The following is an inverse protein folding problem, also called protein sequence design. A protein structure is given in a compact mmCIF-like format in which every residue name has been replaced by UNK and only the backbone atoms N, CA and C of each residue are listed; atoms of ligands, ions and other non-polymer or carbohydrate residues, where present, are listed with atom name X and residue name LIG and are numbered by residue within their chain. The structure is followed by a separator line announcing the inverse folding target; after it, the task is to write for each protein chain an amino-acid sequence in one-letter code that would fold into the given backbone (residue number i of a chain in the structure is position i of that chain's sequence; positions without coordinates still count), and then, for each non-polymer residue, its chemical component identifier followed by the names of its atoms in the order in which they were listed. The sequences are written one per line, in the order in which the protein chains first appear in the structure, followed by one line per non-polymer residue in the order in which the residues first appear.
data_IF_467365123946
#
_entry.id   IF_467365123946
#
_cell.length_a   1.000
_cell.length_b   1.000
_cell.length_c   1.000
_cell.angle_alpha   90.00
_cell.angle_beta   90.00
_cell.angle_gamma   90.00
#
_symmetry.space_group_name_H-M   'P 1'
#
loop_
_entity.id
_entity.type
_entity.pdbx_description
1 polymer ?
#
# COMPACT_ATOMS: atom_id res chain seq x y z
N UNK A 1 28.58 -2.83 6.31
CA UNK A 1 28.39 -2.01 7.41
C UNK A 1 28.24 -2.80 8.32
N UNK A 2 28.50 -2.67 10.21
CA UNK A 2 29.17 -3.18 11.40
C UNK A 2 27.73 -3.50 12.38
N UNK A 3 27.87 -4.53 12.45
CA UNK A 3 26.62 -5.48 13.46
C UNK A 3 26.60 -3.72 14.72
N UNK A 4 27.97 -3.22 14.69
CA UNK A 4 28.21 -1.90 16.05
C UNK A 4 26.84 -0.89 15.93
N UNK A 5 26.24 -0.39 14.79
CA UNK A 5 25.31 0.14 14.70
C UNK A 5 23.98 -0.51 15.42
N UNK A 6 23.49 -1.31 14.85
CA UNK A 6 22.32 -2.02 15.48
C UNK A 6 22.57 -1.57 17.02
N UNK A 7 23.48 -2.30 17.99
CA UNK A 7 23.89 -2.66 19.15
C UNK A 7 23.28 -0.89 19.48
N UNK A 8 23.92 0.13 19.07
CA UNK A 8 23.71 1.53 19.64
C UNK A 8 22.27 1.64 19.84
N UNK A 9 21.17 1.59 18.85
CA UNK A 9 19.77 1.80 18.26
C UNK A 9 19.20 0.66 19.34
N UNK A 10 19.44 -1.05 19.68
CA UNK A 10 18.89 -1.39 20.67
C UNK A 10 18.91 -0.85 22.28
N UNK A 11 20.34 -0.26 22.15
CA UNK A 11 20.97 0.00 23.66
C UNK A 11 19.87 1.37 23.84
N UNK A 12 19.98 2.40 22.90
CA UNK A 12 18.84 3.62 22.92
C UNK A 12 17.44 3.04 23.32
N UNK A 13 17.27 2.50 22.61
CA UNK A 13 15.49 1.71 22.76
C UNK A 13 15.65 1.13 24.48
N UNK A 14 16.65 0.62 25.07
CA UNK A 14 16.91 -0.05 26.33
C UNK A 14 17.15 0.94 27.39
N UNK A 15 17.34 1.76 27.10
CA UNK A 15 17.72 3.59 28.24
C UNK A 15 16.04 4.02 28.20
N UNK A 16 15.63 4.41 26.96
CA UNK A 16 14.26 4.75 27.12
C UNK A 16 13.09 4.05 28.20
N UNK A 17 13.21 2.79 27.76
CA UNK A 17 12.20 1.90 28.22
C UNK A 17 12.52 1.46 30.10
N UNK A 18 13.87 2.29 30.46
CA UNK A 18 14.12 2.24 31.41
C UNK A 18 13.50 3.07 32.54
N UNK A 19 13.19 4.65 31.67
CA UNK A 19 13.07 5.82 32.60
C UNK A 19 11.33 5.97 32.74
N UNK A 20 11.06 4.98 32.52
CA UNK A 20 9.11 5.17 32.62
C UNK A 20 8.70 4.70 34.62
N UNK A 21 8.86 5.92 35.29
CA UNK A 21 8.80 5.57 36.04
C UNK A 21 7.25 5.03 36.84
N UNK A 22 6.97 4.34 36.99
CA UNK A 22 5.69 3.53 38.21
C UNK A 22 4.47 4.46 37.28
N UNK A 23 4.28 4.44 36.42
CA UNK A 23 2.81 4.40 35.91
C UNK A 23 2.32 2.89 35.77
N UNK A 24 1.53 2.41 35.95
CA UNK A 24 0.59 1.25 35.48
C UNK A 24 1.08 0.94 33.86
N UNK A 25 1.84 0.27 32.71
CA UNK A 25 2.05 0.35 31.72
C UNK A 25 1.26 -0.86 31.02
N UNK A 26 0.58 -1.01 30.32
CA UNK A 26 -0.12 -2.07 30.02
C UNK A 26 0.90 -2.54 28.76
N UNK A 27 0.77 -3.46 28.40
CA UNK A 27 1.99 -4.15 27.22
C UNK A 27 1.09 -5.31 26.73
N UNK A 28 0.69 -4.59 25.10
CA UNK A 28 0.19 -5.82 24.44
C UNK A 28 1.29 -6.53 23.29
N UNK A 29 1.25 -7.92 23.45
CA UNK A 29 2.40 -8.21 22.51
C UNK A 29 1.22 -9.11 21.39
N UNK A 30 1.33 -8.69 19.98
CA UNK A 30 0.64 -9.10 19.02
C UNK A 30 1.57 -9.63 17.64
N UNK A 31 0.88 -10.49 17.05
CA UNK A 31 1.77 -10.95 16.28
C UNK A 31 1.59 -11.53 14.76
N UNK A 32 1.66 -12.11 13.66
CA UNK A 32 1.33 -12.43 12.64
C UNK A 32 2.87 -13.79 11.99
N UNK A 33 1.66 -14.80 11.93
CA UNK A 33 2.74 -15.39 10.58
C UNK A 33 1.51 -16.14 9.67
N UNK A 34 2.38 -15.79 8.30
CA UNK A 34 1.59 -16.19 6.64
C UNK A 34 2.54 -16.86 6.03
N UNK A 35 2.24 -17.66 5.38
CA UNK A 35 2.69 -18.58 4.65
C UNK A 35 1.99 -18.25 3.06
N UNK A 36 2.51 -17.93 2.05
CA UNK A 36 2.07 -18.13 0.75
C UNK A 36 3.01 -18.88 -0.34
N UNK A 37 2.25 -19.80 -0.73
CA UNK A 37 2.73 -20.56 -1.51
C UNK A 37 2.11 -20.34 -3.08
N UNK A 38 2.95 -20.29 -3.96
CA UNK A 38 2.69 -18.98 -5.02
C UNK A 38 3.08 -20.23 -6.73
N UNK A 39 1.97 -19.84 -7.67
CA UNK A 39 2.54 -20.44 -8.69
C UNK A 39 2.47 -19.36 -9.89
N UNK A 40 3.74 -19.21 -10.45
CA UNK A 40 3.82 -17.87 -11.75
C UNK A 40 3.51 -18.98 -13.02
N UNK A 41 3.20 -18.89 -13.83
CA UNK A 41 2.90 -19.11 -15.00
C UNK A 41 4.17 -18.76 -15.87
N UNK A 42 4.40 -19.57 -16.86
CA UNK A 42 5.17 -19.10 -17.72
C UNK A 42 5.64 -17.62 -18.87
N UNK A 43 6.02 -16.68 -18.83
CA UNK A 43 5.91 -15.64 -19.85
C UNK A 43 6.46 -16.42 -20.89
N UNK A 44 5.81 -16.27 -22.14
CA UNK A 44 6.42 -16.57 -23.38
C UNK A 44 6.24 -15.70 -24.43
N UNK A 45 7.03 -14.64 -24.28
CA UNK A 45 6.63 -13.26 -25.45
C UNK A 45 7.77 -13.33 -26.70
N UNK A 46 7.07 -12.93 -27.72
CA UNK A 46 8.11 -12.90 -29.23
C UNK A 46 9.39 -12.49 -28.99
N UNK A 47 9.49 -11.80 -27.62
CA UNK A 47 11.06 -11.41 -27.23
C UNK A 47 11.75 -11.90 -26.29
N UNK A 48 11.45 -12.52 -25.09
CA UNK A 48 11.82 -13.82 -23.89
C UNK A 48 10.89 -14.44 -23.45
N UNK A 49 11.24 -15.36 -22.80
CA UNK A 49 10.60 -16.55 -22.43
C UNK A 49 11.16 -16.77 -21.22
N UNK A 50 10.40 -17.03 -19.83
CA UNK A 50 10.17 -17.13 -18.63
C UNK A 50 9.77 -18.31 -18.09
N UNK A 51 10.44 -19.35 -17.76
CA UNK A 51 9.47 -20.83 -17.38
C UNK A 51 8.54 -20.37 -16.12
N UNK A 52 7.58 -21.78 -16.24
CA UNK A 52 6.86 -21.83 -14.70
C UNK A 52 7.27 -21.71 -13.16
N UNK A 53 7.31 -20.24 -12.56
CA UNK A 53 8.37 -20.07 -10.76
C UNK A 53 7.46 -20.26 -10.31
N UNK A 54 8.22 -21.27 -9.12
CA UNK A 54 7.47 -21.75 -7.65
C UNK A 54 7.93 -20.69 -6.88
N UNK A 55 7.57 -20.03 -6.46
CA UNK A 55 7.52 -19.09 -5.54
C UNK A 55 7.27 -19.64 -3.71
N UNK A 56 7.77 -19.83 -2.78
CA UNK A 56 6.97 -19.99 -1.23
C UNK A 56 7.97 -18.27 -0.37
N UNK A 57 6.79 -18.04 0.31
CA UNK A 57 7.23 -16.96 0.98
C UNK A 57 6.55 -17.25 2.42
N UNK A 58 7.59 -16.84 3.28
CA UNK A 58 7.00 -17.47 5.37
C UNK A 58 7.41 -15.78 5.15
N UNK A 59 6.34 -14.89 6.07
CA UNK A 59 6.26 -13.93 6.70
C UNK A 59 5.93 -14.15 8.45
N UNK A 60 6.53 -13.30 9.40
CA UNK A 60 6.52 -13.25 10.47
C UNK A 60 6.25 -11.71 11.04
N UNK A 61 5.73 -10.87 11.19
CA UNK A 61 5.72 -9.62 11.99
C UNK A 61 5.48 -10.00 14.09
N UNK A 62 5.94 -9.52 14.45
CA UNK A 62 5.75 -9.07 15.98
C UNK A 62 5.35 -7.74 16.17
N UNK A 63 4.73 -7.31 17.04
CA UNK A 63 4.09 -6.33 17.65
C UNK A 63 4.12 -6.31 19.15
N UNK A 64 4.49 -5.11 19.25
CA UNK A 64 4.58 -4.70 20.85
C UNK A 64 3.87 -3.37 20.94
N UNK A 65 2.62 -3.29 21.92
CA UNK A 65 2.30 -1.89 21.49
C UNK A 65 2.13 -1.70 23.49
N UNK A 66 2.67 -0.61 23.73
CA UNK A 66 2.81 -0.48 25.28
C UNK A 66 2.17 1.40 25.25
N UNK A 67 1.04 1.08 26.24
CA UNK A 67 -0.01 1.65 26.93
C UNK A 67 0.62 2.48 28.23
N UNK A 68 0.69 3.96 28.48
CA UNK A 68 1.47 4.51 29.62
C UNK A 68 0.54 5.79 29.78
N UNK A 69 -0.27 6.18 30.75
CA UNK A 69 -0.81 7.38 31.04
C UNK A 69 -1.85 8.02 29.45
N UNK A 70 -0.67 9.26 29.12
CA UNK A 70 -1.23 9.30 27.80
C UNK A 70 0.02 9.45 26.71
N UNK A 71 1.20 8.29 27.09
CA UNK A 71 1.75 8.00 25.97
C UNK A 71 1.53 6.34 25.76
N UNK A 72 1.70 6.35 24.19
CA UNK A 72 1.69 5.27 23.89
C UNK A 72 2.55 4.61 22.47
N UNK A 73 3.40 3.55 22.55
CA UNK A 73 4.59 3.60 21.83
C UNK A 73 4.68 2.33 21.54
N UNK A 74 4.90 2.17 19.72
CA UNK A 74 4.61 0.89 18.97
C UNK A 74 6.08 0.60 18.42
N UNK A 75 6.14 -0.83 18.72
CA UNK A 75 7.45 -1.54 18.02
C UNK A 75 7.01 -2.54 16.98
N UNK A 76 7.06 -2.95 15.74
CA UNK A 76 6.69 -3.60 14.88
C UNK A 76 7.72 -3.75 14.00
N UNK A 77 8.56 -5.15 13.96
CA UNK A 77 9.12 -5.51 13.20
C UNK A 77 8.69 -6.91 12.22
N UNK A 78 8.97 -7.35 11.02
CA UNK A 78 9.07 -7.98 10.33
C UNK A 78 9.99 -8.56 9.58
N UNK A 79 9.77 -10.25 9.88
CA UNK A 79 11.03 -10.65 8.78
C UNK A 79 10.59 -11.77 7.62
N UNK A 80 10.69 -11.74 6.32
CA UNK A 80 9.91 -12.50 5.59
C UNK A 80 11.48 -13.62 4.70
N UNK A 81 10.78 -14.83 4.37
CA UNK A 81 11.98 -16.10 4.24
C UNK A 81 10.79 -15.99 2.65
N UNK A 82 11.74 -15.92 1.64
CA UNK A 82 11.96 -16.05 0.13
C UNK A 82 12.18 -16.95 -0.33
N UNK A 83 11.45 -18.23 -1.02
CA UNK A 83 12.14 -19.02 -1.77
C UNK A 83 11.52 -19.46 -2.68
N UNK A 84 12.54 -19.59 -4.32
CA UNK A 84 12.23 -19.35 -5.66
C UNK A 84 12.73 -20.58 -5.91
N UNK A 85 12.16 -21.06 -7.03
CA UNK A 85 13.05 -22.35 -8.05
C UNK A 85 13.59 -21.93 -8.49
N UNK A 86 13.25 -20.82 -9.34
CA UNK A 86 14.41 -20.30 -10.02
C UNK A 86 15.09 -18.66 -9.51
N UNK A 87 16.50 -18.71 -9.50
CA UNK A 87 16.56 -16.97 -9.45
C UNK A 87 15.96 -15.88 -10.82
N UNK A 88 15.26 -15.81 -10.78
CA UNK A 88 14.52 -14.74 -11.33
C UNK A 88 14.27 -13.40 -11.12
N UNK A 89 14.03 -12.16 -11.69
CA UNK A 89 13.93 -11.03 -10.93
C UNK A 89 11.96 -10.51 -10.37
N UNK A 90 12.03 -10.47 -9.51
CA UNK A 90 10.56 -10.59 -8.82
C UNK A 90 10.35 -9.45 -9.74
N UNK A 91 8.84 -9.79 -9.84
CA UNK A 91 7.84 -8.65 -10.40
C UNK A 91 7.40 -8.15 -9.14
N UNK A 92 6.97 -7.03 -8.88
CA UNK A 92 6.93 -6.32 -7.49
C UNK A 92 5.52 -6.73 -7.00
N UNK A 93 5.18 -8.02 -6.70
CA UNK A 93 3.58 -8.75 -6.71
C UNK A 93 3.62 -7.81 -4.76
N UNK A 94 4.33 -7.37 -4.18
CA UNK A 94 3.82 -6.83 -2.97
C UNK A 94 3.86 -7.76 -1.86
N UNK A 95 5.08 -8.80 -2.26
CA UNK A 95 5.22 -9.79 -0.75
C UNK A 95 6.22 -9.50 -0.44
N UNK A 96 7.24 -8.27 -0.46
CA UNK A 96 8.27 -8.17 0.53
C UNK A 96 8.06 -6.69 0.85
N UNK A 97 8.49 -6.22 1.98
CA UNK A 97 8.04 -5.08 2.35
C UNK A 97 9.47 -3.98 1.55
N UNK A 98 8.62 -3.28 0.70
CA UNK A 98 9.54 -2.69 -0.16
C UNK A 98 10.00 -1.56 0.54
N UNK A 99 11.11 -0.88 0.11
CA UNK A 99 11.89 0.42 1.01
C UNK A 99 10.96 1.35 0.70
N UNK A 100 10.59 2.85 1.27
CA UNK A 100 10.13 3.58 1.06
C UNK A 100 11.21 4.71 0.98
N UNK A 101 11.06 5.74 0.23
CA UNK A 101 11.42 7.23 0.29
C UNK A 101 11.37 7.55 1.00
N UNK A 102 9.89 7.95 1.71
CA UNK A 102 9.44 8.73 3.01
C UNK A 102 10.45 8.06 4.57
N UNK A 103 11.48 7.34 4.49
CA UNK A 103 12.15 6.95 5.46
C UNK A 103 13.62 8.23 5.62
N UNK A 104 13.72 8.20 7.15
CA UNK A 104 15.31 9.10 6.86
C UNK A 104 16.44 8.03 6.83
N UNK A 105 16.10 6.53 7.27
CA UNK A 105 17.08 5.14 7.07
C UNK A 105 16.43 4.16 6.79
N UNK A 106 16.37 3.45 5.03
CA UNK A 106 15.89 2.68 5.01
C UNK A 106 16.55 1.31 6.10
N UNK A 107 15.59 0.67 7.23
CA UNK A 107 16.36 -0.71 8.32
C UNK A 107 16.14 -1.50 7.59
N UNK A 108 15.30 -1.85 6.04
CA UNK A 108 15.21 -2.96 5.53
C UNK A 108 16.59 -3.58 5.16
N UNK A 109 16.36 -4.68 5.62
CA UNK A 109 18.11 -5.33 5.29
C UNK A 109 17.76 -6.61 4.53
N UNK A 110 18.57 -7.49 3.29
CA UNK A 110 18.92 -8.31 2.81
C UNK A 110 19.83 -9.37 3.05
N UNK A 111 19.30 -10.65 4.55
CA UNK A 111 20.40 -11.04 4.45
C UNK A 111 20.55 -12.72 3.47
N UNK A 112 21.56 -12.47 2.76
CA UNK A 112 21.53 -13.02 1.51
C UNK A 112 22.15 -12.34 0.27
N UNK A 113 22.13 -12.50 -1.16
CA UNK A 113 21.95 -12.08 -1.97
C UNK A 113 20.93 -12.01 -2.62
N UNK A 114 20.51 -10.41 -2.90
CA UNK A 114 19.41 -9.73 -3.67
C UNK A 114 19.11 -10.85 -4.50
N UNK A 115 18.02 -11.02 -4.98
CA UNK A 115 17.93 -11.78 -6.14
C UNK A 115 18.29 -12.89 -6.74
N UNK A 116 18.63 -13.92 -4.98
CA UNK A 116 19.23 -15.34 -5.31
C UNK A 116 17.83 -15.88 -5.07
N UNK A 117 17.69 -17.47 -5.19
CA UNK A 117 16.76 -18.44 -5.00
C UNK A 117 16.24 -18.30 -3.55
N UNK A 118 16.75 -18.26 -2.29
CA UNK A 118 16.69 -18.25 -0.85
C UNK A 118 16.95 -16.16 -0.57
N UNK A 119 16.21 -15.78 -0.26
CA UNK A 119 16.82 -14.07 0.76
C UNK A 119 15.73 -14.03 2.13
N UNK A 120 16.54 -13.78 3.03
CA UNK A 120 15.88 -13.25 4.30
C UNK A 120 15.57 -12.00 3.99
N UNK A 121 14.82 -11.24 4.60
CA UNK A 121 14.07 -9.77 4.33
C UNK A 121 13.65 -9.72 6.05
N UNK A 122 14.55 -8.50 6.53
CA UNK A 122 14.27 -7.66 7.30
C UNK A 122 13.72 -6.28 7.69
N UNK A 123 12.90 -5.58 7.92
CA UNK A 123 11.92 -4.24 8.62
C UNK A 123 11.35 -4.15 9.92
N UNK A 124 11.80 -2.84 10.03
CA UNK A 124 11.09 -2.31 11.26
C UNK A 124 10.36 -1.38 10.22
N UNK A 125 9.35 -1.85 10.82
CA UNK A 125 7.59 -1.34 10.48
C UNK A 125 7.13 -0.32 11.04
N UNK A 126 7.10 -0.26 12.14
CA UNK A 126 6.74 0.51 13.24
C UNK A 126 7.72 1.13 14.59
N UNK A 127 8.53 2.53 14.53
CA UNK A 127 8.91 2.94 15.74
C UNK A 127 8.26 4.17 16.10
N UNK A 128 7.71 4.26 17.06
CA UNK A 128 6.44 5.71 17.35
C UNK A 128 6.37 5.99 18.92
N UNK A 129 6.16 7.12 18.64
CA UNK A 129 5.55 7.37 19.91
C UNK A 129 4.14 8.73 19.81
N UNK A 130 3.39 8.14 20.57
CA UNK A 130 2.22 8.94 20.19
C UNK A 130 1.89 9.49 22.03
N UNK A 131 2.06 10.91 22.37
CA UNK A 131 1.29 11.83 23.01
C UNK A 131 0.40 12.33 23.01
N UNK A 132 -0.88 11.84 23.85
CA UNK A 132 -2.13 12.05 23.78
C UNK A 132 -2.36 13.33 24.65
N UNK A 133 -2.77 14.47 24.03
CA UNK A 133 -3.28 16.08 25.03
C UNK A 133 -4.24 16.46 24.54
N UNK A 134 -4.51 17.36 25.60
CA UNK A 134 -5.81 17.85 25.50
C UNK A 134 -6.34 18.46 24.40
N UNK A 135 -4.59 19.36 23.13
CA UNK A 135 -4.74 19.93 22.33
C UNK A 135 -5.60 19.39 21.11
N UNK A 136 -4.24 17.84 21.43
CA UNK A 136 -4.87 16.62 20.08
C UNK A 136 -3.66 15.81 20.58
N UNK A 137 -3.23 14.70 19.16
CA UNK A 137 -2.27 13.82 20.07
C UNK A 137 -0.97 14.08 18.50
N UNK A 138 0.02 13.87 19.09
CA UNK A 138 1.51 14.57 18.84
C UNK A 138 2.02 12.76 18.58
N UNK A 139 2.38 12.44 17.06
CA UNK A 139 3.07 11.46 16.89
C UNK A 139 4.11 11.43 16.59
N UNK A 140 5.43 10.87 16.76
CA UNK A 140 6.76 11.03 15.98
C UNK A 140 7.53 9.75 16.06
N UNK A 141 7.86 9.54 14.89
CA UNK A 141 8.98 8.40 14.12
C UNK A 141 8.00 8.17 13.40
N UNK A 142 8.43 6.56 12.93
CA UNK A 142 8.01 5.41 11.76
C UNK A 142 6.62 5.54 12.21
N UNK A 143 5.51 5.84 11.65
CA UNK A 143 4.59 5.49 11.43
C UNK A 143 3.69 4.89 9.83
N UNK A 144 2.19 4.45 10.02
CA UNK A 144 1.80 4.68 9.00
C UNK A 144 0.91 5.92 8.53
N UNK A 145 0.56 6.71 7.98
CA UNK A 145 -0.06 7.59 7.08
C UNK A 145 -0.64 7.49 5.80
N UNK A 146 -1.66 7.36 5.67
CA UNK A 146 -2.24 7.10 4.85
C UNK A 146 -3.37 8.23 4.74
N UNK A 147 -3.80 8.17 3.17
CA UNK A 147 -4.52 9.44 2.36
C UNK A 147 -5.52 8.96 1.62
N UNK A 148 -6.93 9.85 1.57
CA UNK A 148 -7.84 9.32 0.66
C UNK A 148 -9.02 8.93 1.48
N UNK A 149 -9.80 8.85 0.49
CA UNK A 149 -11.62 8.69 0.67
C UNK A 149 -11.85 7.99 -0.30
N UNK A 150 -11.39 7.71 -1.76
CA UNK A 150 -12.03 6.54 -2.35
C UNK A 150 -11.65 4.91 -2.11
N UNK A 151 -12.12 4.13 -2.58
CA UNK A 151 -12.63 2.73 -2.23
C UNK A 151 -11.31 2.05 -2.75
N UNK A 152 -10.81 1.98 -3.93
CA UNK A 152 -9.81 1.10 -4.77
C UNK A 152 -8.10 2.34 -4.87
N UNK A 153 -8.55 3.17 -5.82
CA UNK A 153 -7.38 4.25 -5.77
C UNK A 153 -7.63 5.51 -4.73
N UNK A 154 -6.42 5.59 -4.06
CA UNK A 154 -6.93 6.83 -3.66
C UNK A 154 -5.69 8.04 -4.47
N UNK A 155 -6.44 9.28 -5.13
CA UNK A 155 -5.57 10.45 -6.09
C UNK A 155 -4.71 10.69 -4.83
N UNK A 156 -5.33 11.35 -3.46
CA UNK A 156 -4.01 11.56 -2.42
C UNK A 156 -2.98 11.04 -2.13
N UNK A 157 -2.84 9.94 -2.29
CA UNK A 157 -2.14 9.20 -1.22
C UNK A 157 -0.76 9.14 -2.10
N UNK A 158 0.17 9.48 -1.76
CA UNK A 158 1.41 9.67 -2.62
C UNK A 158 2.36 9.11 -1.89
N UNK A 159 2.47 8.62 -0.37
CA UNK A 159 3.48 7.82 0.32
C UNK A 159 3.07 6.39 0.31
N UNK A 160 1.86 5.97 0.34
CA UNK A 160 1.65 4.70 0.27
C UNK A 160 0.71 3.88 -0.83
N UNK A 161 0.92 4.25 -2.06
CA UNK A 161 -0.51 4.02 -2.63
C UNK A 161 -0.51 2.45 -2.69
N UNK A 162 -2.44 2.32 -2.58
CA UNK A 162 -2.48 0.63 -2.25
C UNK A 162 -2.41 0.08 -3.59
N UNK A 163 -1.40 -0.74 -3.89
CA UNK A 163 -1.31 -1.71 -4.61
C UNK A 163 -2.76 -2.58 -4.93
N UNK A 164 -3.62 -2.94 -5.59
CA UNK A 164 -4.40 -3.45 -5.69
C UNK A 164 -3.84 -5.20 -6.20
N UNK A 165 -2.80 -5.17 -6.93
CA UNK A 165 -2.38 -6.31 -6.80
C UNK A 165 -1.39 -7.13 -6.59
N UNK A 166 -1.41 -6.32 -4.69
CA UNK A 166 -0.47 -7.07 -3.88
C UNK A 166 -1.09 -8.20 -2.75
N UNK A 167 -0.55 -9.28 -2.96
CA UNK A 167 -1.45 -10.67 -1.98
C UNK A 167 -1.42 -10.41 -0.66
N UNK A 168 -1.03 -9.27 -0.34
CA UNK A 168 -0.75 -9.13 1.39
C UNK A 168 -1.12 -7.60 1.44
N UNK A 169 -2.12 -7.55 1.75
CA UNK A 169 -2.74 -5.86 1.91
C UNK A 169 -2.60 -5.13 3.02
N UNK A 170 -3.03 -6.12 4.10
CA UNK A 170 -3.25 -6.27 5.34
C UNK A 170 -2.32 -4.77 6.21
N UNK A 171 -0.96 -4.69 5.74
CA UNK A 171 -0.54 -3.80 6.35
C UNK A 171 0.16 -3.12 5.32
N UNK A 172 0.50 -1.62 6.00
CA UNK A 172 1.04 -0.66 5.14
C UNK A 172 2.43 -0.20 5.89
N UNK A 173 2.88 -0.04 5.28
CA UNK A 173 4.78 0.24 5.41
C UNK A 173 4.86 1.54 5.86
N UNK A 174 5.38 1.66 7.43
CA UNK A 174 5.67 3.03 7.91
C UNK A 174 6.70 4.39 7.40
N UNK A 175 6.12 5.09 7.79
CA UNK A 175 6.89 6.51 7.20
C UNK A 175 7.34 7.23 8.03
N UNK A 176 8.78 7.78 8.37
CA UNK A 176 9.20 8.59 9.21
C UNK A 176 8.65 9.75 9.11
N UNK A 177 7.90 10.50 10.28
CA UNK A 177 7.42 11.53 10.53
C UNK A 177 7.10 12.10 11.99
N UNK A 178 6.37 13.38 11.57
CA UNK A 178 5.83 14.00 12.81
C UNK A 178 4.66 14.47 12.81
N UNK A 179 3.55 13.87 13.72
CA UNK A 179 1.87 13.76 13.45
C UNK A 179 1.62 14.46 14.29
N UNK A 180 0.77 15.51 14.24
CA UNK A 180 -0.39 16.27 14.88
C UNK A 180 -1.85 15.91 14.39
N UNK A 181 -2.69 15.16 14.81
CA UNK A 181 -3.69 15.09 14.75
C UNK A 181 -5.02 15.71 16.16
N UNK A 182 -6.01 16.50 15.84
CA UNK A 182 -6.46 17.19 16.69
C UNK A 182 -8.33 17.03 16.09
N UNK A 183 -9.42 16.61 16.98
CA UNK A 183 -10.95 16.70 16.70
C UNK A 183 -11.14 18.08 16.38
N UNK A 184 -12.29 18.71 15.05
CA UNK A 184 -12.89 19.73 14.80
C UNK A 184 -14.06 19.53 14.85
N UNK A 185 -14.53 19.61 16.08
CA UNK A 185 -16.09 19.60 16.72
C UNK A 185 -16.13 18.23 16.78
N UNK A 186 -17.29 17.68 16.59
CA UNK A 186 -18.16 16.24 17.00
C UNK A 186 -17.63 15.29 15.91
N UNK A 187 -17.35 15.08 14.41
CA UNK A 187 -16.90 14.90 13.47
C UNK A 187 -16.29 14.90 12.28
N UNK A 188 -15.29 16.16 12.40
CA UNK A 188 -14.56 16.91 11.91
C UNK A 188 -12.64 16.42 12.40
N UNK A 189 -11.50 16.32 12.04
CA UNK A 189 -10.70 16.15 12.69
C UNK A 189 -9.43 17.03 11.27
N UNK A 190 -8.46 17.74 11.90
CA UNK A 190 -7.76 18.34 11.52
C UNK A 190 -6.10 17.42 11.34
N UNK A 191 -5.45 17.37 10.35
CA UNK A 191 -4.32 16.26 10.58
C UNK A 191 -3.31 17.18 10.14
N UNK A 192 -2.33 17.27 10.63
CA UNK A 192 -1.03 17.91 10.02
C UNK A 192 0.50 17.17 10.38
N UNK A 193 1.14 17.14 9.53
CA UNK A 193 2.33 16.65 9.41
C UNK A 193 3.77 16.89 8.44
N UNK A 194 5.00 16.83 9.21
CA UNK A 194 5.45 16.67 8.31
C UNK A 194 6.56 14.78 7.60
N UNK A 195 6.71 14.65 6.83
CA UNK A 195 7.74 13.25 6.84
C UNK A 195 9.18 13.37 6.18
N UNK A 196 9.81 12.69 7.02
CA UNK A 196 10.98 12.75 6.65
C UNK A 196 11.59 11.77 5.43
N UNK A 197 12.01 12.17 4.58
CA UNK A 197 12.54 11.08 3.81
C UNK A 197 13.84 10.70 4.02
N UNK A 198 14.40 10.43 3.08
CA UNK A 198 16.24 9.54 3.07
C UNK A 198 16.59 10.85 3.28
N UNK A 199 18.19 11.44 4.19
CA UNK A 199 18.58 12.02 4.44
C UNK A 199 17.89 13.31 4.81
N UNK A 200 16.79 13.25 5.16
CA UNK A 200 15.40 14.57 5.34
C UNK A 200 16.13 15.60 4.35
N UNK A 201 16.54 14.90 3.19
CA UNK A 201 16.36 16.03 2.22
C UNK A 201 14.83 16.65 1.70
N UNK A 202 15.19 17.77 1.35
CA UNK A 202 13.59 18.83 0.70
C UNK A 202 13.00 17.66 -0.52
N UNK A 203 13.50 17.30 -1.15
CA UNK A 203 13.44 16.58 -2.64
C UNK A 203 12.94 14.95 -2.23
N UNK A 204 13.30 14.59 -1.02
CA UNK A 204 12.59 13.38 -0.35
C UNK A 204 11.55 13.61 0.73
N UNK A 205 11.50 14.47 1.27
CA UNK A 205 10.75 14.87 2.75
C UNK A 205 9.28 15.46 1.92
N UNK A 206 8.48 15.55 2.86
CA UNK A 206 6.71 15.98 2.82
C UNK A 206 6.39 16.78 4.14
N UNK A 207 5.55 17.80 3.69
CA UNK A 207 4.59 18.37 4.35
C UNK A 207 3.30 18.49 4.23
N UNK A 208 2.43 18.10 5.07
CA UNK A 208 0.64 18.44 4.47
C UNK A 208 -0.06 18.61 5.78
N UNK A 209 -1.26 19.61 5.33
CA UNK A 209 -2.21 19.81 6.14
C UNK A 209 -3.59 19.07 5.23
N UNK A 210 -4.20 18.34 6.32
CA UNK A 210 -5.92 17.75 5.74
C UNK A 210 -7.07 18.01 6.97
N UNK A 211 -7.81 18.76 6.54
CA UNK A 211 -9.03 18.58 7.34
C UNK A 211 -9.91 17.89 6.81
N UNK A 212 -10.64 17.45 7.69
CA UNK A 212 -12.03 16.19 7.48
C UNK A 212 -12.54 16.87 8.33
N UNK A 213 -13.79 17.08 7.63
CA UNK A 213 -15.29 17.45 8.56
C UNK A 213 -16.62 16.97 7.52
N UNK A 214 -17.85 17.16 8.67
CA UNK A 214 -19.24 17.06 7.92
C UNK A 214 -19.51 18.25 7.37
N UNK A 215 -20.26 17.99 5.92
CA UNK A 215 -20.85 19.34 5.57
C UNK A 215 -21.81 18.79 4.89
N UNK A 216 -23.50 19.39 5.12
CA UNK A 216 -24.83 19.25 4.58
C UNK A 216 -25.03 17.71 4.57
N UNK A 217 -24.49 17.13 5.46
CA UNK A 217 -24.58 15.71 5.59
C UNK A 217 -23.25 14.53 4.81
N UNK A 218 -22.58 15.07 4.30
CA UNK A 218 -21.38 14.71 3.51
C UNK A 218 -20.27 14.74 4.34
N UNK A 219 -19.56 13.86 4.21
CA UNK A 219 -17.97 13.78 4.48
C UNK A 219 -17.42 14.37 3.85
N UNK A 220 -16.56 15.37 3.89
CA UNK A 220 -16.07 15.80 3.28
C UNK A 220 -14.10 16.56 3.82
N UNK A 221 -12.60 16.19 2.30
CA UNK A 221 -12.14 16.17 2.84
C UNK A 221 -11.58 17.13 2.13
N UNK A 222 -10.23 17.84 2.49
CA UNK A 222 -9.51 18.77 1.72
C UNK A 222 -7.77 18.31 2.55
N UNK A 223 -7.23 18.31 1.46
CA UNK A 223 -5.65 17.52 1.62
C UNK A 223 -4.95 19.16 0.99
N UNK A 224 -3.92 19.62 1.33
CA UNK A 224 -2.74 20.27 0.88
C UNK A 224 -1.91 19.64 1.00
N UNK A 225 -0.80 19.25 0.13
CA UNK A 225 0.52 18.59 0.32
C UNK A 225 1.64 19.40 -0.25
N UNK A 226 3.14 19.42 -0.11
CA UNK A 226 4.12 19.41 -0.59
C UNK A 226 5.33 17.94 -0.57
N UNK A 227 5.52 17.37 -1.19
CA UNK A 227 6.38 15.89 -1.66
C UNK A 227 7.10 16.35 -2.54
N UNK A 228 8.25 15.62 -2.47
CA UNK A 228 9.89 15.47 -3.45
C UNK A 228 9.61 16.85 -4.38
N UNK A 229 9.41 17.77 -3.25
CA UNK A 229 9.04 19.44 -4.69
C UNK A 229 7.97 19.96 -4.97
N UNK A 230 6.93 19.22 -5.35
CA UNK A 230 5.89 19.17 -5.87
C UNK A 230 4.57 19.65 -4.74
N UNK A 231 3.95 20.47 -5.50
CA UNK A 231 2.27 20.58 -4.56
C UNK A 231 1.54 20.05 -5.01
N UNK A 232 0.55 19.49 -4.16
CA UNK A 232 -1.01 18.89 -4.22
C UNK A 232 -1.99 19.75 -3.59
N UNK A 233 -2.94 19.58 -4.35
CA UNK A 233 -4.43 20.15 -3.76
C UNK A 233 -5.39 19.05 -3.36
N UNK A 234 -6.01 18.50 -3.14
CA UNK A 234 -6.61 17.25 -2.84
C UNK A 234 -8.23 17.93 -2.12
N UNK A 235 -9.14 17.25 -2.94
CA UNK A 235 -10.42 17.10 -2.20
C UNK A 235 -10.83 16.03 -2.28
N UNK A 236 -12.03 15.35 -1.42
CA UNK A 236 -12.90 14.19 -0.84
C UNK A 236 -13.62 14.43 -0.56
N UNK A 237 -15.10 13.54 -1.19
CA UNK A 237 -16.70 13.81 -0.61
C UNK A 237 -16.90 12.51 -0.86
N UNK A 238 -17.91 12.22 0.26
CA UNK A 238 -18.49 10.85 0.68
C UNK A 238 -19.38 11.01 1.18
N UNK A 239 -20.83 10.26 0.44
CA UNK A 239 -22.12 10.24 0.27
C UNK A 239 -23.12 9.06 0.44
N UNK A 240 -24.17 8.91 0.69
CA UNK A 240 -25.18 8.38 0.40
C UNK A 240 -25.91 8.62 -0.79
N UNK A 241 -26.28 7.60 -1.58
CA UNK A 241 -27.94 8.46 -2.49
C UNK A 241 -28.59 6.80 -2.43
N UNK A 242 -29.51 7.29 -1.53
CA UNK A 242 -30.17 6.18 -0.95
C UNK A 242 -30.12 5.64 -0.29
N UNK A 243 -29.79 3.92 -0.87
CA UNK A 243 -28.67 2.54 -0.31
C UNK A 243 -27.67 2.71 -0.83
N UNK A 244 -26.89 3.49 -1.87
CA UNK A 244 -25.97 3.37 -1.92
C UNK A 244 -24.73 4.37 -1.99
N UNK A 245 -23.76 3.84 -1.26
CA UNK A 245 -22.34 4.56 -1.07
C UNK A 245 -21.95 5.76 -2.31
N UNK A 246 -21.43 6.90 -2.48
CA UNK A 246 -20.68 7.13 -3.44
C UNK A 246 -20.04 8.10 -2.86
N UNK A 247 -18.71 8.07 -4.06
CA UNK A 247 -17.67 8.98 -3.74
C UNK A 247 -16.73 9.53 -5.00
N UNK A 248 -16.49 10.67 -4.53
CA UNK A 248 -15.72 11.50 -5.45
C UNK A 248 -13.82 11.65 -4.63
N UNK A 249 -13.16 11.50 -5.10
CA UNK A 249 -12.25 12.04 -4.85
C UNK A 249 -10.85 12.70 -6.02
N UNK A 250 -10.22 14.08 -5.67
CA UNK A 250 -9.57 14.23 -6.50
C UNK A 250 -8.28 15.23 -5.75
N UNK A 251 -7.18 15.37 -6.80
CA UNK A 251 -5.85 15.15 -6.99
C UNK A 251 -5.53 15.73 -7.71
N UNK A 252 -5.41 17.42 -7.75
CA UNK A 252 -4.60 18.03 -8.48
C UNK A 252 -3.05 18.59 -7.96
N UNK A 253 -2.13 18.28 -8.91
CA UNK A 253 -0.39 18.47 -8.98
C UNK A 253 0.15 19.50 -9.73
N UNK A 254 0.32 20.32 -8.79
CA UNK A 254 1.58 21.52 -9.34
C UNK A 254 2.53 21.04 -9.57
N UNK A 255 3.04 21.07 -10.45
CA UNK A 255 4.60 20.47 -10.84
C UNK A 255 5.07 21.08 -12.22
N UNK A 256 6.19 20.49 -12.59
CA UNK A 256 6.37 20.97 -14.06
C UNK A 256 5.57 20.66 -15.46
N UNK A 257 4.99 19.59 -15.15
CA UNK A 257 4.17 18.34 -15.74
C UNK A 257 2.84 18.63 -14.69
N UNK A 258 1.90 19.62 -14.55
CA UNK A 258 0.70 20.06 -13.94
C UNK A 258 -0.45 18.34 -14.69
N UNK A 259 -0.80 17.69 -13.18
CA UNK A 259 -2.25 16.75 -13.82
C UNK A 259 -2.95 16.35 -12.51
N UNK A 260 -4.25 15.84 -13.22
CA UNK A 260 -5.28 15.82 -12.35
C UNK A 260 -5.24 14.33 -12.26
N UNK A 261 -5.59 13.78 -10.80
CA UNK A 261 -5.88 12.19 -10.40
C UNK A 261 -7.16 12.77 -9.97
N UNK A 262 -8.32 11.41 -10.34
CA UNK A 262 -9.83 11.61 -9.80
C UNK A 262 -10.19 10.03 -9.89
N UNK A 263 -10.69 9.89 -8.52
CA UNK A 263 -11.30 8.60 -8.51
C UNK A 263 -12.96 9.15 -7.72
N UNK A 264 -13.73 7.91 -8.57
CA UNK A 264 -15.39 8.11 -8.43
C UNK A 264 -15.65 7.12 -8.76
N UNK A 265 -16.79 7.00 -7.73
CA UNK A 265 -17.52 5.19 -7.96
C UNK A 265 -18.74 5.45 -6.50
N UNK A 266 -19.44 3.87 -6.49
CA UNK A 266 -20.57 3.93 -5.77
C UNK A 266 -20.27 2.32 -5.49
N UNK A 267 -20.59 2.27 -4.42
CA UNK A 267 -21.14 0.96 -3.79
C UNK A 267 -22.44 0.33 -3.26
N UNK A 268 -22.67 -1.02 -3.36
CA UNK A 268 -24.05 -1.28 -3.04
C UNK A 268 -24.03 -2.53 -2.35
N UNK A 269 -24.58 -2.91 -1.38
CA UNK A 269 -24.99 -4.17 -0.51
C UNK A 269 -26.78 -4.50 -1.32
N UNK A 270 -26.18 -5.58 -2.51
CA UNK A 270 -27.21 -5.89 -3.03
C UNK A 270 -28.13 -7.49 -2.12
N UNK A 271 -27.51 -7.68 -1.08
CA UNK A 271 -28.31 -8.23 -0.12
C UNK A 271 -26.96 -8.44 0.96
N UNK A 272 -27.76 -8.97 2.28
CA UNK A 272 -26.67 -9.70 3.23
C UNK A 272 -25.38 -10.39 2.89
N UNK A 273 -25.15 -10.98 1.91
CA UNK A 273 -24.43 -11.47 1.70
C UNK A 273 -23.74 -11.09 0.36
N UNK A 274 -24.27 -10.32 -0.41
CA UNK A 274 -23.44 -10.02 -1.63
C UNK A 274 -23.75 -8.45 -1.52
N UNK A 275 -21.75 -8.05 -1.72
CA UNK A 275 -21.64 -6.51 -1.35
C UNK A 275 -20.76 -6.05 -3.08
N UNK A 276 -21.09 -4.95 -4.34
CA UNK A 276 -20.49 -4.66 -5.18
C UNK A 276 -19.95 -3.61 -4.97
N UNK A 277 -18.69 -2.95 -5.67
CA UNK A 277 -18.58 -1.39 -6.11
C UNK A 277 -18.24 -1.14 -7.96
N UNK A 278 -18.12 0.10 -7.78
CA UNK A 278 -17.72 0.36 -9.44
C UNK A 278 -16.94 1.34 -8.86
N UNK A 279 -15.41 1.75 -9.76
CA UNK A 279 -15.08 2.74 -9.46
C UNK A 279 -14.03 2.73 -10.79
N UNK A 280 -14.62 4.00 -11.45
CA UNK A 280 -13.43 5.21 -12.02
C UNK A 280 -12.58 5.91 -11.96
N UNK A 281 -11.18 5.80 -12.36
CA UNK A 281 -10.22 6.08 -11.85
C UNK A 281 -9.77 6.94 -13.22
N UNK A 282 -9.75 8.19 -13.28
CA UNK A 282 -8.76 8.83 -14.00
C UNK A 282 -7.38 9.40 -13.79
N UNK A 283 -6.36 9.22 -14.44
CA UNK A 283 -4.77 9.09 -14.00
C UNK A 283 -4.22 10.02 -15.17
N UNK A 284 -4.16 11.42 -15.22
CA UNK A 284 -4.03 12.34 -15.61
C UNK A 284 -2.10 12.01 -16.00
N UNK A 285 -1.40 11.73 -14.95
CA UNK A 285 -0.37 11.43 -15.12
C UNK A 285 0.05 10.37 -16.11
N UNK A 286 -0.76 9.80 -16.45
CA UNK A 286 -0.86 8.22 -17.42
C UNK A 286 -0.98 8.94 -18.90
N UNK A 287 -0.78 7.71 -19.99
CA UNK A 287 -0.96 8.08 -21.37
C UNK A 287 -2.16 7.06 -21.71
N UNK A 288 -2.65 7.63 -22.66
CA UNK A 288 -3.67 7.27 -23.84
C UNK A 288 -3.12 5.71 -24.98
N UNK A 289 -1.50 6.44 -24.79
CA UNK A 289 -0.68 6.22 -25.96
C UNK A 289 -0.10 4.64 -25.79
N UNK A 290 0.25 3.27 -25.47
CA UNK A 290 0.62 2.48 -25.09
C UNK A 290 1.96 2.02 -25.51
N UNK A 291 2.81 2.66 -26.26
CA UNK A 291 4.21 2.32 -26.96
C UNK A 291 4.84 4.02 -26.02
N UNK A 292 4.01 4.90 -25.30
CA UNK A 292 5.01 5.60 -24.11
C UNK A 292 5.13 5.02 -22.94
N UNK A 293 4.63 3.91 -22.08
CA UNK A 293 4.02 3.77 -21.47
C UNK A 293 5.98 3.27 -20.47
N UNK A 294 6.67 2.40 -21.01
CA UNK A 294 7.89 2.04 -20.74
C UNK A 294 8.70 3.86 -20.29
N UNK A 295 8.83 5.01 -21.23
CA UNK A 295 9.24 6.38 -21.30
C UNK A 295 8.41 7.15 -20.13
N UNK A 296 7.16 6.62 -19.51
CA UNK A 296 6.66 7.51 -18.84
C UNK A 296 6.51 7.21 -17.55
N UNK A 297 6.57 5.54 -17.03
CA UNK A 297 6.98 4.81 -16.05
C UNK A 297 8.31 5.36 -15.80
N UNK A 298 9.39 6.49 -16.01
CA UNK A 298 10.44 6.65 -15.73
C UNK A 298 9.85 8.45 -15.42
N UNK A 299 9.01 8.87 -15.19
CA UNK A 299 8.53 10.45 -14.97
C UNK A 299 8.60 10.65 -13.84
N UNK A 300 8.84 11.49 -13.51
CA UNK A 300 8.84 11.75 -11.81
C UNK A 300 7.69 11.50 -11.06
N UNK A 301 6.11 11.65 -11.30
CA UNK A 301 5.02 11.03 -10.97
C UNK A 301 4.92 9.08 -10.85
N UNK A 302 5.34 8.49 -10.81
CA UNK A 302 6.01 7.56 -10.93
C UNK A 302 6.85 7.27 -10.36
N UNK A 303 7.72 7.90 -9.51
CA UNK A 303 8.96 7.96 -8.97
C UNK A 303 8.62 8.49 -7.31
N UNK A 304 7.98 9.34 -7.67
CA UNK A 304 7.98 9.86 -6.32
C UNK A 304 6.14 10.34 -6.03
N UNK A 305 5.36 10.46 -7.40
CA UNK A 305 4.51 10.79 -6.90
C UNK A 305 2.73 9.75 -6.16
N UNK A 306 3.45 8.42 -6.40
CA UNK A 306 2.80 7.22 -5.97
C UNK A 306 1.65 6.96 -6.86
N UNK A 307 2.10 7.42 -8.31
CA UNK A 307 1.76 6.81 -9.56
C UNK A 307 1.72 5.39 -9.79
N UNK A 308 1.09 4.33 -10.09
CA UNK A 308 1.32 2.94 -10.82
C UNK A 308 0.68 2.43 -11.88
N UNK A 309 -0.64 3.21 -12.50
CA UNK A 309 -1.10 2.73 -13.74
C UNK A 309 -0.48 3.54 -14.66
N UNK A 310 -0.19 3.07 -15.42
CA UNK A 310 0.29 3.63 -17.16
C UNK A 310 -0.78 4.22 -17.78
N UNK A 311 -1.72 3.81 -17.89
CA UNK A 311 -2.98 4.31 -18.93
C UNK A 311 -3.99 5.21 -18.28
N UNK A 312 -4.18 6.40 -18.71
CA UNK A 312 -5.09 7.27 -18.60
C UNK A 312 -5.97 6.92 -17.46
N UNK A 313 -7.34 6.13 -18.13
CA UNK A 313 -8.54 5.88 -17.68
C UNK A 313 -8.98 4.53 -17.46
N UNK A 314 -9.54 3.84 -16.08
CA UNK A 314 -9.49 2.98 -15.71
C UNK A 314 -10.79 2.53 -15.02
N UNK A 315 -11.70 1.40 -15.29
CA UNK A 315 -13.15 0.91 -14.62
C UNK A 315 -12.25 -0.58 -13.90
N UNK A 316 -12.77 -0.07 -12.37
CA UNK A 316 -12.78 -1.08 -11.56
C UNK A 316 -13.71 -1.74 -10.92
N UNK A 317 -14.50 -2.32 -11.54
CA UNK A 317 -15.64 -3.57 -10.62
C UNK A 317 -14.84 -4.65 -9.50
N UNK A 318 -15.50 -4.32 -8.36
CA UNK A 318 -15.55 -5.54 -7.39
C UNK A 318 -16.91 -5.83 -6.90
N UNK A 319 -17.02 -7.62 -6.71
CA UNK A 319 -17.65 -8.48 -5.73
C UNK A 319 -17.76 -8.89 -4.60
N UNK A 320 -18.23 -8.92 -4.12
CA UNK A 320 -17.95 -9.75 -2.87
C UNK A 320 -19.00 -10.25 -2.36
N UNK A 321 -18.43 -11.80 -1.73
CA UNK A 321 -20.25 -13.19 -1.51
C UNK A 321 -18.75 -13.08 -0.24
N UNK A 322 -20.28 -13.41 0.70
CA UNK A 322 -19.99 -13.85 1.91
C UNK A 322 -21.27 -15.45 1.49
N UNK A 323 -20.27 -16.61 1.40
CA UNK A 323 -20.90 -17.74 1.00
C UNK A 323 -21.03 -18.20 2.57
N UNK A 324 -20.76 -17.95 3.47
CA UNK A 324 -21.28 -18.56 5.11
C UNK A 324 -20.05 -18.05 5.54
N UNK A 325 -20.86 -17.28 6.98
CA UNK A 325 -20.15 -17.04 8.47
C UNK A 325 -18.22 -17.26 7.83
N UNK A 326 -17.96 -18.67 7.75
CA UNK A 326 -16.60 -19.01 6.94
C UNK A 326 -15.62 -18.46 6.12
N UNK A 327 -16.80 -18.35 5.34
CA UNK A 327 -16.26 -18.83 4.00
C UNK A 327 -16.47 -17.27 3.10
N UNK A 328 -15.81 -16.83 2.66
CA UNK A 328 -16.26 -15.25 1.13
C UNK A 328 -15.09 -15.18 -0.13
N UNK A 329 -15.87 -15.23 -0.53
CA UNK A 329 -14.95 -15.09 -2.30
C UNK A 329 -15.30 -13.69 -2.48
N UNK A 330 -14.09 -13.00 -3.20
CA UNK A 330 -14.33 -11.63 -3.55
C UNK A 330 -14.00 -11.87 -5.31
N UNK A 331 -14.33 -11.25 -6.31
CA UNK A 331 -14.20 -10.42 -7.64
C UNK A 331 -13.37 -9.40 -7.99
N UNK A 332 -12.59 -9.09 -8.61
CA UNK A 332 -12.20 -8.15 -8.62
C UNK A 332 -11.51 -7.38 -9.81
N UNK A 333 -11.49 -6.31 -11.04
CA UNK A 333 -10.98 -6.38 -11.83
C UNK A 333 -10.24 -4.80 -11.53
N UNK A 334 -9.29 -4.77 -12.79
CA UNK A 334 -9.11 -3.27 -13.25
C UNK A 334 -8.52 -3.18 -14.97
N UNK A 335 -9.34 -2.56 -15.48
CA UNK A 335 -9.44 -2.43 -16.64
C UNK A 335 -9.29 -1.43 -17.39
N UNK A 336 -8.44 -1.20 -18.11
CA UNK A 336 -7.27 -0.01 -18.94
C UNK A 336 -7.99 -0.12 -19.82
N UNK A 337 -9.43 1.17 -19.76
CA UNK A 337 -9.89 1.01 -21.26
C UNK A 337 -9.21 2.07 -22.30
N UNK A 338 -7.88 2.69 -21.98
CA UNK A 338 -6.91 2.91 -22.98
C UNK A 338 -6.21 1.64 -24.20
N UNK A 339 -5.98 0.80 -23.38
CA UNK A 339 -4.97 -0.55 -24.39
C UNK A 339 -6.05 -1.57 -24.28
N UNK A 340 -7.42 -1.67 -23.76
CA UNK A 340 -8.02 -2.63 -23.31
C UNK A 340 -7.29 -3.57 -22.46
N UNK A 341 -6.52 -3.64 -22.07
CA UNK A 341 -5.71 -4.85 -21.12
C UNK A 341 -5.99 -4.54 -19.66
N UNK A 342 -6.38 -5.95 -18.99
CA UNK A 342 -6.91 -6.14 -18.34
C UNK A 342 -6.29 -6.68 -16.73
N UNK A 343 -6.33 -6.75 -15.68
CA UNK A 343 -6.01 -7.29 -14.39
C UNK A 343 -7.68 -8.16 -13.57
N UNK A 344 -7.63 -9.11 -13.47
CA UNK A 344 -9.01 -9.54 -12.42
C UNK A 344 -8.31 -10.86 -11.48
N UNK A 345 -8.94 -10.81 -10.56
CA UNK A 345 -8.21 -10.87 -8.92
C UNK A 345 -9.53 -11.83 -8.70
N UNK A 346 -9.25 -13.20 -8.63
CA UNK A 346 -10.49 -14.05 -7.44
C UNK A 346 -9.47 -14.80 -6.45
N UNK A 347 -10.14 -14.43 -5.22
CA UNK A 347 -9.84 -14.83 -4.33
C UNK A 347 -10.91 -15.23 -3.19
N UNK A 348 -10.34 -16.37 -2.36
CA UNK A 348 -11.13 -16.92 -1.33
C UNK A 348 -10.60 -16.78 -0.34
N UNK A 349 -11.46 -16.94 1.00
CA UNK A 349 -10.79 -16.85 2.36
C UNK A 349 -11.68 -17.98 3.33
N UNK A 350 -11.06 -18.64 4.11
CA UNK A 350 -11.69 -19.64 4.65
C UNK A 350 -11.58 -19.80 6.22
N UNK A 351 -12.08 -19.18 7.10
CA UNK A 351 -12.09 -19.39 8.87
C UNK A 351 -11.81 -20.55 9.02
N UNK A 352 -10.57 -20.85 9.64
CA UNK A 352 -9.83 -22.56 10.27
C UNK A 352 -10.43 -22.16 11.69
N UNK A 353 -10.18 -21.18 12.23
CA UNK A 353 -10.37 -20.77 13.53
C UNK A 353 -10.52 -19.47 14.02
N UNK A 354 -11.04 -18.92 15.16
CA UNK A 354 -10.53 -17.08 15.56
C UNK A 354 -9.84 -16.34 14.55
N UNK A 355 -8.53 -17.21 14.69
CA UNK A 355 -7.35 -16.45 14.48
C UNK A 355 -6.18 -17.37 13.31
N UNK A 356 -7.11 -18.34 12.77
CA UNK A 356 -6.33 -19.21 11.40
C UNK A 356 -7.68 -18.89 10.30
N UNK A 357 -6.84 -18.48 9.47
CA UNK A 357 -7.30 -18.21 8.02
C UNK A 357 -6.74 -19.42 6.79
N UNK A 358 -7.12 -19.74 5.81
CA UNK A 358 -7.23 -20.49 4.50
C UNK A 358 -7.69 -19.16 3.24
N UNK A 359 -6.47 -19.11 2.57
CA UNK A 359 -6.71 -18.27 1.34
C UNK A 359 -6.38 -19.26 0.54
N UNK A 360 -7.10 -19.11 -1.06
CA UNK A 360 -6.58 -19.12 -1.93
C UNK A 360 -7.26 -18.27 -3.48
N UNK A 361 -6.21 -17.81 -4.35
CA UNK A 361 -6.87 -17.18 -5.41
C UNK A 361 -5.68 -16.88 -6.84
N UNK A 362 -6.75 -16.99 -7.59
CA UNK A 362 -6.16 -16.42 -8.88
C UNK A 362 -6.15 -14.93 -9.27
N UNK A 363 -5.04 -14.92 -10.12
CA UNK A 363 -4.81 -13.66 -10.53
C UNK A 363 -4.65 -13.80 -12.19
N UNK A 364 -5.55 -13.04 -12.94
CA UNK A 364 -5.59 -13.31 -14.48
C UNK A 364 -4.85 -11.95 -15.09
N UNK A 365 -3.76 -11.69 -16.09
CA UNK A 365 -3.43 -10.86 -16.69
C UNK A 365 -3.52 -11.20 -18.29
N UNK A 366 -4.66 -9.76 -18.88
CA UNK A 366 -4.68 -9.97 -20.50
C UNK A 366 -3.93 -8.92 -20.98
N UNK A 367 -3.58 -8.69 -22.19
CA UNK A 367 -3.56 -7.60 -22.78
C UNK A 367 -2.14 -8.10 -24.15
N UNK A 368 -2.00 -7.15 -25.36
CA UNK A 368 -0.94 -7.61 -25.67
C UNK A 368 0.55 -7.54 -25.37
N UNK A 369 1.11 -8.44 -26.34
CA UNK A 369 2.44 -8.82 -25.77
C UNK A 369 3.55 -7.25 -25.82
N UNK A 370 4.26 -7.43 -24.78
CA UNK A 370 5.89 -6.43 -25.30
C UNK A 370 6.55 -7.05 -26.63
N UNK A 371 6.87 -5.79 -27.55
CA UNK A 371 7.58 -5.87 -28.18
C UNK A 371 8.78 -5.44 -27.86
N UNK A 372 9.81 -5.84 -28.70
CA UNK A 372 11.11 -5.56 -28.66
C UNK A 372 11.38 -4.49 -30.09
N UNK A 373 11.96 -2.83 -30.02
CA UNK A 373 11.93 -2.31 -30.69
C UNK A 373 13.88 -2.00 -31.25
N UNK A 374 14.36 -0.87 -31.98
CA UNK A 374 15.49 -0.44 -32.66
C UNK A 374 15.68 -0.07 -30.97
N UNK A 375 15.03 0.72 -30.51
CA UNK A 375 14.87 1.96 -29.86
C UNK A 375 14.72 1.31 -28.36
N UNK A 376 14.53 0.24 -27.92
CA UNK A 376 13.93 -0.19 -26.68
C UNK A 376 12.97 -0.82 -26.50
N UNK A 377 12.67 -1.55 -25.08
CA UNK A 377 11.54 -2.22 -24.94
C UNK A 377 10.04 -1.20 -25.09
N UNK A 378 9.07 -1.85 -25.85
CA UNK A 378 7.79 -1.18 -26.21
C UNK A 378 7.02 -2.20 -25.88
N UNK A 379 5.77 -1.78 -24.23
CA UNK A 379 4.81 -2.35 -23.56
C UNK A 379 4.19 -1.99 -24.90
N UNK A 380 3.21 -2.86 -25.32
CA UNK A 380 2.36 -2.90 -26.24
C UNK A 380 0.46 -2.76 -25.15
N UNK A 381 0.75 -3.16 -24.11
CA UNK A 381 -0.61 -3.38 -23.42
C UNK A 381 0.41 -3.40 -21.93
N UNK A 382 -0.57 -2.20 -20.78
CA UNK A 382 -0.24 -2.23 -19.48
C UNK A 382 -0.15 -3.77 -18.28
N UNK A 383 -1.29 -5.08 -19.10
CA UNK A 383 -1.12 -5.66 -18.00
C UNK A 383 -0.84 -7.50 -18.84
N UNK A 384 -0.02 -7.40 -20.62
CA UNK A 384 -0.15 -8.51 -21.13
C UNK A 384 1.18 -8.85 -20.21
N UNK A 385 1.73 -8.01 -20.25
CA UNK A 385 3.11 -8.79 -20.19
C UNK A 385 3.88 -9.34 -18.58
N UNK A 386 2.74 -9.66 -17.65
CA UNK A 386 2.65 -10.19 -16.54
C UNK A 386 2.07 -11.32 -16.57
N UNK A 387 2.67 -12.62 -15.73
CA UNK A 387 2.16 -14.19 -15.66
C UNK A 387 1.21 -13.68 -14.97
N UNK A 388 -0.19 -14.70 -15.00
CA UNK A 388 -0.50 -15.46 -14.84
C UNK A 388 -0.48 -15.92 -12.73
N UNK A 389 -1.01 -15.88 -12.06
CA UNK A 389 -0.57 -16.23 -10.67
C UNK A 389 -2.15 -17.04 -9.52
N UNK A 390 -1.07 -17.97 -9.10
CA UNK A 390 -2.22 -19.25 -8.71
C UNK A 390 -1.78 -19.03 -7.17
N UNK A 391 -2.36 -18.59 -6.28
CA UNK A 391 -2.11 -19.26 -4.37
C UNK A 391 -2.29 -19.61 -3.80
N UNK A 392 -1.81 -20.21 -2.76
CA UNK A 392 -2.52 -20.65 -0.90
C UNK A 392 -2.14 -20.01 -0.12
N UNK A 393 -2.48 -19.68 0.80
CA UNK A 393 -2.27 -19.06 1.78
C UNK A 393 -2.72 -19.64 3.25
N UNK A 394 -1.77 -19.12 4.09
CA UNK A 394 -2.35 -19.69 5.21
C UNK A 394 -2.05 -18.60 6.40
N UNK A 395 -2.46 -18.07 7.22
CA UNK A 395 -2.63 -16.82 7.97
C UNK A 395 -2.81 -17.61 9.47
N UNK A 396 -2.37 -17.04 10.41
CA UNK A 396 -2.29 -17.27 11.93
C UNK A 396 -2.12 -15.22 12.30
N UNK A 397 -2.71 -15.74 13.66
CA UNK A 397 -2.41 -14.19 14.29
C UNK A 397 -2.37 -14.57 16.47
N UNK A 398 -1.71 -13.57 16.44
CA UNK A 398 -1.80 -14.19 18.24
C UNK A 398 -1.65 -13.04 18.96
#
# INVERSE_FOLDING_TARGET
MSATRYVKYLLICYSCLLSCQSSAAEYLFSGNIKNFSIVQDEIDTSSFSEPVTLLNQASTRLMLDVFSDNLVWQVHYGFSLNNRSEAAPMLPLGFTPEGNNYRLSDLRDVIGAEGHKHELVQNLDRLNVQWQTSAGDLTVGRQAMTFGSARVINPTDVFLPFNVQALNTEYRVGIDGIRFQRPLGDLGELDLGIVLGDDARGSTSAAFARARTRLLDQDVTFTAMRFSGENLLGFGIESSLWTMGVWLEAAYIYSEDEYLRLSTGLDYAFSENWFGLVEYHYNGAGTDESNRYSTNSLAEPYQAGGVFLLGEHYLIPALTWQVSSLLSLSLQGILNLDDQSQFISLNTEYSLSDNTYLGAGYYQFNGDDLSLTTTGIDLESEYGNSPNILFVNLRYYF
#
